data_IF_747619860040
#
_entry.id   IF_747619860040
#
_cell.length_a   1.000
_cell.length_b   1.000
_cell.length_c   1.000
_cell.angle_alpha   90.00
_cell.angle_beta   90.00
_cell.angle_gamma   90.00
#
_symmetry.space_group_name_H-M   'P 1'
#
loop_
_entity.id
_entity.type
_entity.pdbx_description
1 polymer ?
#
# COMPACT_ATOMS: atom_id res chain seq x y z
N UNK A 1 -5.81 22.21 -1.14
CA UNK A 1 -5.17 20.82 -0.62
C UNK A 1 -5.03 20.29 -1.73
N UNK A 2 -3.90 20.63 -1.99
CA UNK A 2 -3.26 19.55 -2.93
C UNK A 2 -3.01 18.07 -2.88
N UNK A 3 -2.04 17.58 -1.77
CA UNK A 3 -1.79 16.26 -1.57
C UNK A 3 -3.26 15.71 -1.22
N UNK A 4 -4.09 16.03 -0.59
CA UNK A 4 -5.64 15.13 -0.46
C UNK A 4 -6.33 14.24 -1.64
N UNK A 5 -6.10 15.63 -2.90
CA UNK A 5 -6.48 15.39 -4.25
C UNK A 5 -5.14 14.11 -4.95
N UNK A 6 -4.05 14.26 -4.42
CA UNK A 6 -3.11 12.97 -4.74
C UNK A 6 -3.39 12.08 -3.88
N UNK A 7 -3.68 12.00 -2.96
CA UNK A 7 -4.34 10.40 -1.88
C UNK A 7 -5.12 9.86 -2.53
N UNK A 8 -6.54 11.06 -3.07
CA UNK A 8 -7.71 9.94 -3.58
C UNK A 8 -6.91 9.35 -4.74
N UNK A 9 -6.15 9.89 -5.36
CA UNK A 9 -5.92 9.15 -6.80
C UNK A 9 -5.16 7.98 -6.31
N UNK A 10 -3.95 8.22 -5.60
CA UNK A 10 -3.15 7.19 -5.39
C UNK A 10 -4.03 5.66 -4.39
N UNK A 11 -4.98 5.88 -3.38
CA UNK A 11 -6.04 4.88 -3.14
C UNK A 11 -6.60 4.47 -3.87
N UNK A 12 -7.26 4.55 -5.63
CA UNK A 12 -7.38 3.95 -6.60
C UNK A 12 -7.15 2.59 -6.47
N UNK A 13 -7.90 1.96 -7.01
CA UNK A 13 -7.16 0.25 -7.58
C UNK A 13 -6.25 0.59 -8.69
N UNK A 14 -6.22 1.23 -9.51
CA UNK A 14 -5.11 1.53 -10.43
C UNK A 14 -3.66 2.11 -9.63
N UNK A 15 -3.83 2.85 -9.14
CA UNK A 15 -2.80 3.67 -8.50
C UNK A 15 -1.92 2.93 -7.26
N UNK A 16 -3.13 1.83 -6.52
CA UNK A 16 -2.18 1.32 -5.48
C UNK A 16 -1.64 0.50 -5.22
N UNK A 17 -2.15 -0.58 -6.61
CA UNK A 17 -0.91 -1.48 -6.96
C UNK A 17 0.21 -1.12 -7.11
N UNK A 18 0.85 -0.01 -7.93
CA UNK A 18 2.24 0.10 -8.56
C UNK A 18 2.15 1.02 -7.91
N UNK A 19 2.19 1.74 -6.55
CA UNK A 19 2.53 2.87 -5.44
C UNK A 19 2.92 1.17 -4.75
N UNK A 20 2.80 0.65 -4.22
CA UNK A 20 2.99 0.01 -3.27
C UNK A 20 4.12 -1.14 -4.16
N UNK A 21 4.25 -1.61 -5.53
CA UNK A 21 5.00 -2.03 -5.81
C UNK A 21 6.32 -1.23 -6.08
N UNK A 22 6.28 -0.22 -6.85
CA UNK A 22 7.50 0.65 -6.93
C UNK A 22 8.12 0.95 -5.18
N UNK A 23 7.53 1.32 -3.95
CA UNK A 23 8.05 1.83 -3.10
C UNK A 23 9.00 0.58 -2.68
N UNK A 24 8.28 -0.78 -2.41
CA UNK A 24 8.63 -2.22 -2.16
C UNK A 24 9.94 -2.21 -3.02
N UNK A 25 10.32 -2.22 -3.89
CA UNK A 25 11.09 -2.08 -5.20
C UNK A 25 12.38 -1.31 -4.76
N UNK A 26 11.88 0.04 -4.46
CA UNK A 26 12.68 1.35 -3.76
C UNK A 26 13.32 0.67 -2.63
N UNK A 27 12.46 0.31 -1.70
CA UNK A 27 13.19 -0.33 -0.19
C UNK A 27 14.40 -1.33 -0.52
N UNK A 28 14.12 -1.85 -1.81
CA UNK A 28 15.10 -3.00 -1.70
C UNK A 28 14.45 -4.88 -0.99
N UNK A 29 13.13 -4.31 -1.19
CA UNK A 29 12.39 -5.78 -0.66
C UNK A 29 11.64 -6.45 -1.44
N UNK A 30 11.25 -7.96 -1.12
CA UNK A 30 10.68 -8.28 -2.27
C UNK A 30 9.74 -8.57 -1.43
N UNK A 31 8.65 -9.71 -1.94
CA UNK A 31 7.74 -9.38 -1.63
C UNK A 31 7.11 -10.19 0.00
N UNK A 32 7.56 -11.33 0.07
CA UNK A 32 8.05 -11.85 1.31
C UNK A 32 8.73 -11.04 2.40
N UNK A 33 9.80 -10.39 1.82
CA UNK A 33 10.26 -9.44 3.28
C UNK A 33 9.15 -8.30 3.81
N UNK A 34 8.71 -7.88 2.63
CA UNK A 34 7.74 -6.45 2.80
C UNK A 34 6.67 -7.50 3.77
N UNK A 35 5.83 -8.42 3.56
CA UNK A 35 5.11 -9.16 4.49
C UNK A 35 5.72 -9.87 5.67
N UNK A 36 7.03 -9.80 5.43
CA UNK A 36 7.62 -10.10 7.43
C UNK A 36 7.42 -9.30 8.07
N UNK A 37 8.35 -7.46 7.40
CA UNK A 37 8.07 -6.53 8.24
C UNK A 37 6.77 -5.96 8.71
N UNK A 38 5.93 -6.15 7.56
CA UNK A 38 4.59 -5.49 8.07
C UNK A 38 3.65 -6.44 8.94
N UNK A 39 3.99 -7.76 8.94
CA UNK A 39 3.43 -8.61 10.14
C UNK A 39 2.30 -9.21 9.43
N UNK A 40 1.92 -9.01 8.15
CA UNK A 40 1.10 -10.10 7.09
C UNK A 40 1.66 -10.63 6.44
N UNK A 41 0.62 -11.49 5.51
CA UNK A 41 0.98 -12.80 4.96
C UNK A 41 1.73 -12.34 3.51
N UNK A 42 2.38 -13.15 2.98
CA UNK A 42 2.62 -12.48 1.17
C UNK A 42 1.82 -12.53 0.13
N UNK A 43 0.89 -13.43 0.97
CA UNK A 43 -0.51 -13.90 -0.35
C UNK A 43 -1.13 -11.83 -0.54
N UNK A 44 -0.84 -11.27 0.59
CA UNK A 44 -1.91 -10.53 1.06
C UNK A 44 -0.91 -9.14 0.11
N UNK A 45 0.23 -9.44 0.22
CA UNK A 45 0.99 -8.14 -0.70
C UNK A 45 0.41 -8.35 -2.02
N UNK A 46 1.02 -9.68 -2.75
CA UNK A 46 0.68 -10.22 -4.00
C UNK A 46 -0.49 -9.58 -4.31
N UNK A 47 -1.10 -9.72 -3.60
CA UNK A 47 -2.92 -9.42 -3.94
C UNK A 47 -2.80 -7.90 -4.15
N UNK A 48 -2.45 -7.36 -3.19
CA UNK A 48 -2.64 -5.63 -3.19
C UNK A 48 -1.42 -5.22 -4.46
N UNK A 49 -0.41 -5.82 -4.76
CA UNK A 49 0.20 -5.87 -6.11
C UNK A 49 -0.29 -5.91 -7.37
N UNK A 50 -1.25 -6.92 -7.39
CA UNK A 50 -2.41 -7.57 -8.28
C UNK A 50 -3.39 -7.24 -8.61
N UNK A 51 -3.60 -5.83 -7.76
CA UNK A 51 -4.71 -5.20 -7.97
C UNK A 51 -6.30 -5.60 -6.99
N UNK A 52 -6.02 -6.80 -6.66
CA UNK A 52 -6.70 -7.85 -5.31
C UNK A 52 -7.29 -6.69 -3.93
N UNK A 53 -8.08 -5.76 -4.04
CA UNK A 53 -8.05 -5.19 -3.21
C UNK A 53 -8.89 -5.49 -1.93
N UNK A 54 -9.22 -6.39 -1.80
CA UNK A 54 -10.15 -6.79 -0.51
C UNK A 54 -9.59 -7.49 0.51
N UNK A 55 -8.58 -6.39 0.59
CA UNK A 55 -8.07 -6.81 1.95
C UNK A 55 -8.56 -5.82 3.58
N UNK A 56 -8.24 -6.15 4.12
CA UNK A 56 -8.69 -5.80 5.53
C UNK A 56 -8.18 -4.57 5.77
N UNK A 57 -8.71 -3.32 6.18
CA UNK A 57 -7.77 -1.60 5.82
C UNK A 57 -6.97 -1.89 6.61
N UNK A 58 -6.52 -2.47 7.98
CA UNK A 58 -5.60 -2.38 9.21
C UNK A 58 -4.84 -3.12 8.14
N UNK A 59 -4.79 -4.30 7.65
CA UNK A 59 -3.81 -4.76 7.40
C UNK A 59 -2.57 -3.76 5.89
N UNK A 60 -3.80 -3.68 5.53
CA UNK A 60 -3.50 -2.33 4.34
C UNK A 60 -2.26 -1.43 4.80
N UNK A 61 -3.06 -0.72 5.90
CA UNK A 61 -2.19 0.10 6.68
C UNK A 61 -0.80 -0.20 7.25
N UNK A 62 -0.74 -1.49 7.48
CA UNK A 62 0.41 -2.23 7.97
C UNK A 62 1.51 -2.30 7.48
N UNK A 63 1.20 -2.63 5.67
CA UNK A 63 2.15 -2.73 4.34
C UNK A 63 2.38 -1.32 4.21
N UNK A 64 1.17 -0.77 3.98
CA UNK A 64 1.61 1.00 3.86
C UNK A 64 2.80 1.56 4.93
N UNK A 65 2.81 1.34 5.60
CA UNK A 65 3.61 1.72 7.21
C UNK A 65 5.14 1.85 6.93
N UNK A 66 5.36 -0.09 6.76
CA UNK A 66 6.63 -0.68 6.26
C UNK A 66 6.91 0.81 5.00
N UNK A 67 6.50 1.03 4.11
CA UNK A 67 6.75 1.75 2.73
C UNK A 67 7.00 3.19 3.17
N UNK A 68 6.63 3.32 4.12
CA UNK A 68 6.30 4.90 4.78
C UNK A 68 5.54 5.70 4.18
N UNK A 69 4.40 5.17 3.68
CA UNK A 69 3.34 5.52 2.71
C UNK A 69 2.10 6.14 3.79
N UNK A 70 1.55 7.42 4.16
CA UNK A 70 1.17 8.04 4.78
C UNK A 70 -0.86 8.09 4.02
N UNK A 71 -1.73 7.73 4.77
CA UNK A 71 -2.69 8.08 4.67
C UNK A 71 -3.18 9.33 5.09
N UNK A 72 -3.94 10.08 4.25
CA UNK A 72 -4.28 11.45 5.17
C UNK A 72 -6.07 12.10 4.50
N UNK A 73 -6.80 11.76 5.13
CA UNK A 73 -8.25 12.33 4.83
C UNK A 73 -8.61 13.32 5.62
N UNK A 74 -9.43 14.09 5.16
CA UNK A 74 -10.21 15.27 5.40
C UNK A 74 -11.53 15.02 5.47
N UNK A 75 -12.30 15.61 6.09
CA UNK A 75 -13.98 15.78 5.70
C UNK A 75 -14.01 16.87 4.78
N UNK A 76 -14.96 17.01 3.76
CA UNK A 76 -14.93 18.34 3.09
C UNK A 76 -15.67 19.51 4.07
#
# INVERSE_FOLDING_TARGET
MTYITVMTVILNEKSLPELVKANRKRAGLNQLELAELAGVGKTLVFNIENGRINVHFENLLKVLRVLNIKIQAESP
#
